data_IF_668464883039
#
_entry.id   IF_668464883039
#
_cell.length_a   1.000
_cell.length_b   1.000
_cell.length_c   1.000
_cell.angle_alpha   90.00
_cell.angle_beta   90.00
_cell.angle_gamma   90.00
#
_symmetry.space_group_name_H-M   'P 1'
#
loop_
_entity.id
_entity.type
_entity.pdbx_description
1 polymer ?
#
# COMPACT_ATOMS: atom_id res chain seq x y z
N UNK A 1 2.10 -0.03 13.47
CA UNK A 1 3.70 0.10 13.15
C UNK A 1 3.66 1.50 13.01
N UNK A 2 4.49 1.80 12.79
CA UNK A 2 4.63 3.85 12.28
C UNK A 2 6.06 4.14 11.30
N UNK A 3 5.85 4.32 10.24
CA UNK A 3 7.25 4.62 9.00
C UNK A 3 7.30 5.60 8.71
N UNK A 4 8.03 5.95 7.64
CA UNK A 4 8.80 7.41 7.67
C UNK A 4 9.56 8.55 9.05
N UNK A 5 9.01 9.49 8.78
CA UNK A 5 9.77 10.62 9.89
C UNK A 5 10.66 11.69 8.72
N UNK A 6 10.85 13.09 9.39
CA UNK A 6 11.57 13.79 8.53
C UNK A 6 12.97 13.32 7.91
N UNK A 7 13.19 13.75 6.80
CA UNK A 7 14.02 13.48 5.77
C UNK A 7 14.23 12.14 5.77
N UNK A 8 12.83 11.50 5.48
CA UNK A 8 12.73 10.17 5.30
C UNK A 8 12.02 9.51 3.78
N UNK A 9 12.00 9.14 3.15
CA UNK A 9 11.22 8.94 2.08
C UNK A 9 10.53 7.51 2.18
N UNK A 10 8.93 7.46 2.24
CA UNK A 10 8.12 6.50 2.11
C UNK A 10 7.34 6.19 0.42
N UNK A 11 7.62 5.21 -0.33
CA UNK A 11 7.08 4.94 -1.32
C UNK A 11 5.34 4.23 -0.87
N UNK A 12 4.54 4.79 -1.54
CA UNK A 12 3.32 4.05 -1.34
C UNK A 12 2.76 3.75 -2.94
N UNK A 13 1.66 2.86 -2.89
CA UNK A 13 1.48 2.13 -4.03
C UNK A 13 -0.30 1.46 -3.77
N UNK A 14 -1.09 1.32 -4.94
CA UNK A 14 -2.19 0.64 -4.93
C UNK A 14 -2.16 -0.51 -5.76
N UNK A 15 -2.38 -1.84 -5.03
CA UNK A 15 -2.08 -2.85 -5.46
C UNK A 15 -3.66 -3.57 -5.98
N UNK A 16 -3.97 -3.86 -7.29
CA UNK A 16 -5.34 -4.65 -7.51
C UNK A 16 -4.96 -6.25 -7.57
N UNK A 17 -5.22 -6.97 -6.50
CA UNK A 17 -5.53 -8.22 -6.39
C UNK A 17 -6.91 -8.73 -6.84
N UNK A 18 -6.76 -9.25 -8.43
CA UNK A 18 -7.71 -10.19 -8.61
C UNK A 18 -7.36 -11.60 -8.17
N UNK A 19 -8.23 -12.25 -8.23
CA UNK A 19 -8.07 -13.94 -8.02
C UNK A 19 -7.99 -14.54 -9.49
N UNK A 20 -6.68 -14.47 -10.11
CA UNK A 20 -6.01 -15.21 -11.29
C UNK A 20 -5.80 -16.56 -10.74
N UNK A 21 -6.22 -17.79 -11.26
CA UNK A 21 -6.12 -18.86 -11.33
C UNK A 21 -5.10 -18.80 -11.82
N UNK A 22 -3.73 -19.80 -10.86
CA UNK A 22 -2.10 -20.13 -11.42
C UNK A 22 -2.41 -21.07 -12.11
N UNK A 23 -2.02 -21.02 -13.30
CA UNK A 23 -2.31 -21.99 -14.66
C UNK A 23 -3.26 -21.44 -15.55
N UNK A 24 -4.40 -20.76 -14.89
CA UNK A 24 -5.61 -21.21 -15.37
C UNK A 24 -6.26 -22.35 -14.76
N UNK A 25 -5.86 -23.22 -13.89
CA UNK A 25 -6.65 -24.13 -13.58
C UNK A 25 -7.54 -23.59 -12.31
N UNK A 26 -8.62 -24.28 -11.98
CA UNK A 26 -9.84 -23.82 -10.65
C UNK A 26 -10.27 -22.92 -10.97
N UNK A 27 -11.20 -22.20 -9.51
CA UNK A 27 -12.68 -21.65 -10.08
C UNK A 27 -11.71 -20.33 -10.08
N UNK A 28 -12.63 -19.80 -10.87
CA UNK A 28 -12.50 -18.12 -10.96
C UNK A 28 -13.28 -17.10 -9.26
N UNK A 29 -12.28 -16.60 -9.00
CA UNK A 29 -13.30 -15.57 -7.84
C UNK A 29 -13.03 -14.12 -8.86
N UNK A 30 -14.21 -13.61 -9.15
CA UNK A 30 -14.75 -12.75 -9.41
C UNK A 30 -14.42 -11.47 -8.55
N UNK A 31 -14.12 -11.56 -7.14
CA UNK A 31 -13.58 -10.44 -6.47
C UNK A 31 -12.31 -10.05 -6.92
N UNK A 32 -12.28 -8.85 -7.28
CA UNK A 32 -11.38 -7.80 -7.17
C UNK A 32 -11.37 -7.31 -5.48
N UNK A 33 -9.60 -7.27 -5.04
CA UNK A 33 -9.48 -6.77 -3.95
C UNK A 33 -8.44 -5.55 -3.73
N UNK A 34 -8.67 -4.44 -3.41
CA UNK A 34 -7.68 -3.37 -3.21
C UNK A 34 -6.64 -3.14 -2.34
N UNK A 35 -5.43 -3.15 -2.37
CA UNK A 35 -4.46 -3.48 -0.97
C UNK A 35 -3.39 -2.45 -1.29
N UNK A 36 -3.19 -1.45 -0.45
CA UNK A 36 -2.75 -0.46 -0.27
C UNK A 36 -0.97 -0.37 0.19
N UNK A 37 -0.35 -0.44 0.01
CA UNK A 37 1.27 -0.74 0.48
C UNK A 37 1.85 0.62 0.91
N UNK A 38 2.43 0.97 1.92
CA UNK A 38 3.38 1.97 2.49
C UNK A 38 4.75 1.34 2.83
N UNK A 39 6.15 1.96 2.06
CA UNK A 39 7.38 1.33 2.05
C UNK A 39 8.46 2.11 3.03
N UNK A 40 9.02 2.00 3.61
CA UNK A 40 9.75 2.34 4.24
C UNK A 40 11.14 2.22 3.73
N UNK A 41 11.84 2.66 2.52
CA UNK A 41 12.75 2.56 1.91
C UNK A 41 14.24 2.80 3.20
N UNK A 42 14.03 3.40 3.72
CA UNK A 42 15.20 3.84 4.39
C UNK A 42 15.94 2.52 5.47
N UNK A 43 15.35 1.64 5.33
CA UNK A 43 15.32 0.47 6.12
C UNK A 43 15.64 -0.98 5.09
N UNK A 44 16.76 -1.60 5.38
CA UNK A 44 17.17 -2.95 4.45
C UNK A 44 16.81 -4.19 5.18
N UNK A 45 16.17 -4.91 5.27
CA UNK A 45 14.88 -4.82 4.33
C UNK A 45 13.66 -3.90 4.92
N UNK A 46 13.31 -3.12 3.66
CA UNK A 46 12.63 -2.62 3.69
C UNK A 46 11.33 -2.58 4.88
N UNK A 47 10.71 -1.69 5.55
CA UNK A 47 9.45 -1.46 6.60
C UNK A 47 8.56 -1.61 6.00
N UNK A 48 7.69 -2.55 5.78
CA UNK A 48 6.30 -2.64 4.46
C UNK A 48 5.04 -2.58 5.63
N UNK A 49 3.93 -1.63 5.37
CA UNK A 49 2.38 -1.80 5.94
C UNK A 49 1.73 -2.06 4.58
N UNK A 50 0.90 -3.34 4.61
CA UNK A 50 0.01 -3.37 3.95
C UNK A 50 -1.27 -3.07 4.20
N UNK A 51 -2.48 -2.82 3.48
CA UNK A 51 -4.06 -2.72 4.29
C UNK A 51 -4.74 -3.12 2.96
N UNK A 52 -5.75 -4.02 3.06
CA UNK A 52 -6.75 -4.19 1.92
C UNK A 52 -7.78 -3.12 2.38
N UNK A 53 -8.51 -2.46 1.65
CA UNK A 53 -9.34 -1.40 1.22
C UNK A 53 -10.09 -1.85 0.13
N UNK A 54 -11.90 -1.66 0.17
CA UNK A 54 -12.62 -1.00 -0.30
C UNK A 54 -12.44 -0.65 -1.75
N UNK A 55 -11.52 0.41 -1.96
CA UNK A 55 -11.52 1.79 -2.75
C UNK A 55 -10.11 2.15 -2.51
N UNK A 56 -9.29 2.63 -3.98
CA UNK A 56 -8.10 3.39 -3.86
C UNK A 56 -8.88 4.92 -4.25
N UNK A 57 -9.72 4.97 -3.48
CA UNK A 57 -10.24 6.74 -3.34
C UNK A 57 -9.22 7.42 -2.67
N UNK A 58 -8.79 8.94 -2.58
CA UNK A 58 -8.44 9.82 -1.96
C UNK A 58 -8.37 9.51 -0.02
N UNK A 59 -10.15 9.63 -0.72
CA UNK A 59 -10.91 9.84 0.86
C UNK A 59 -10.41 8.54 1.78
N UNK A 60 -10.34 6.98 1.33
CA UNK A 60 -10.16 6.05 1.60
C UNK A 60 -8.84 6.01 1.94
N UNK A 61 -7.55 6.31 1.43
CA UNK A 61 -6.27 6.20 1.55
C UNK A 61 -5.73 7.51 2.12
N UNK A 62 -6.23 8.63 2.18
CA UNK A 62 -5.45 9.60 3.14
C UNK A 62 -5.43 9.55 4.65
N UNK A 63 -6.68 8.86 5.33
CA UNK A 63 -6.82 8.66 6.40
C UNK A 63 -5.52 7.85 6.92
N UNK A 64 -5.29 6.81 5.95
CA UNK A 64 -4.51 5.55 6.42
C UNK A 64 -2.84 5.94 6.45
N UNK A 65 -2.61 7.17 5.18
CA UNK A 65 -1.64 7.84 5.23
C UNK A 65 -1.30 8.66 6.58
N UNK A 66 -2.45 9.33 7.18
CA UNK A 66 -1.93 9.94 8.19
C UNK A 66 -1.69 9.06 9.57
N UNK A 67 -2.22 8.23 9.61
CA UNK A 67 -2.18 7.05 10.72
C UNK A 67 -0.61 6.81 10.94
N UNK A 68 -0.52 5.61 9.82
CA UNK A 68 1.06 5.27 9.64
C UNK A 68 2.25 5.28 8.74
N UNK A 69 1.81 6.89 8.47
CA UNK A 69 3.27 7.96 8.72
C UNK A 69 3.67 8.94 9.18
N UNK A 70 4.31 9.21 9.65
CA UNK A 70 5.30 10.23 10.50
C UNK A 70 5.10 11.86 9.62
N UNK A 71 4.56 12.59 10.81
CA UNK A 71 4.68 13.87 10.16
C UNK A 71 5.95 14.32 9.07
N UNK A 72 6.32 15.29 8.61
CA UNK A 72 7.52 15.73 7.97
C UNK A 72 8.62 14.61 7.09
N UNK A 73 7.61 13.26 6.69
CA UNK A 73 8.08 12.22 5.68
C UNK A 73 7.79 13.01 4.03
N UNK A 74 8.49 12.30 3.55
CA UNK A 74 8.77 12.85 1.99
C UNK A 74 8.09 11.46 1.37
N UNK A 75 6.91 11.86 0.92
CA UNK A 75 5.89 10.66 0.12
C UNK A 75 6.22 10.57 -1.72
N UNK A 76 6.50 9.31 -1.62
CA UNK A 76 6.80 9.42 -3.35
C UNK A 76 5.72 8.74 -3.42
N UNK A 77 4.80 8.95 -4.44
CA UNK A 77 3.51 8.30 -5.16
C UNK A 77 3.66 7.51 -6.49
N UNK A 78 3.79 6.43 -7.07
CA UNK A 78 3.59 6.34 -8.29
C UNK A 78 2.47 6.58 -8.92
N UNK A 79 2.25 7.48 -10.01
CA UNK A 79 1.06 7.61 -10.27
C UNK A 79 1.07 8.55 -11.83
#
# INVERSE_FOLDING_TARGET
MILGGPNRIVEIDESLFVHKTKYNVGRFAETQVWVFGIADTTFTPAKVYLEVVESRSAQRLLPIIKRVVLPGSIIHSEQ
#
